data_IF_850827237382
#
_entry.id   IF_850827237382
#
_cell.length_a   1.000
_cell.length_b   1.000
_cell.length_c   1.000
_cell.angle_alpha   90.00
_cell.angle_beta   90.00
_cell.angle_gamma   90.00
#
_symmetry.space_group_name_H-M   'P 1'
#
loop_
_entity.id
_entity.type
_entity.pdbx_description
1 polymer ?
#
# COMPACT_ATOMS: atom_id res chain seq x y z
N UNK A 1 -29.57 0.79 24.92
CA UNK A 1 -27.89 1.69 25.14
C UNK A 1 -26.87 1.18 24.13
N UNK A 2 -26.13 2.27 23.38
CA UNK A 2 -25.62 1.71 22.53
C UNK A 2 -23.95 1.28 23.17
N UNK A 3 -23.65 0.28 22.70
CA UNK A 3 -22.57 -0.85 22.87
C UNK A 3 -21.60 0.24 22.11
N UNK A 4 -21.25 1.45 22.21
CA UNK A 4 -19.93 2.15 21.89
C UNK A 4 -18.78 1.28 21.37
N UNK A 5 -18.71 0.65 20.32
CA UNK A 5 -17.28 0.22 20.34
C UNK A 5 -16.29 1.02 20.16
N UNK A 6 -15.54 0.64 21.19
CA UNK A 6 -14.34 1.80 21.48
C UNK A 6 -13.12 1.64 20.31
N UNK A 7 -13.24 2.64 19.43
CA UNK A 7 -12.26 2.67 18.41
C UNK A 7 -10.70 2.93 19.10
N UNK A 8 -10.26 1.97 18.65
CA UNK A 8 -8.55 1.99 19.18
C UNK A 8 -7.84 2.70 18.10
N UNK A 9 -6.81 3.16 18.64
CA UNK A 9 -5.39 4.03 17.84
C UNK A 9 -5.43 3.44 16.13
N UNK A 10 -5.37 1.69 16.44
CA UNK A 10 -5.11 1.17 15.36
C UNK A 10 -6.31 1.40 13.81
N UNK A 11 -7.52 1.45 14.84
CA UNK A 11 -8.30 2.03 14.06
C UNK A 11 -8.29 3.26 13.28
N UNK A 12 -7.74 4.02 13.77
CA UNK A 12 -7.74 5.32 13.45
C UNK A 12 -6.60 5.42 12.37
N UNK A 13 -5.40 4.81 12.83
CA UNK A 13 -4.93 4.77 12.05
C UNK A 13 -4.45 4.22 10.63
N UNK A 14 -5.64 3.00 10.99
CA UNK A 14 -6.14 2.49 9.64
C UNK A 14 -6.95 3.41 8.61
N UNK A 15 -8.12 4.37 9.40
CA UNK A 15 -8.76 4.66 8.68
C UNK A 15 -7.91 6.12 7.86
N UNK A 16 -7.33 6.77 8.66
CA UNK A 16 -6.44 7.64 8.32
C UNK A 16 -5.26 7.18 7.15
N UNK A 17 -4.61 5.94 6.68
CA UNK A 17 -3.83 5.39 5.85
C UNK A 17 -4.77 4.81 4.64
N UNK A 18 -6.30 4.43 5.22
CA UNK A 18 -7.08 4.43 3.96
C UNK A 18 -7.35 5.50 3.23
N UNK A 19 -7.88 6.70 3.92
CA UNK A 19 -8.14 8.06 3.22
C UNK A 19 -6.84 7.97 2.74
N UNK A 20 -5.81 8.17 2.80
CA UNK A 20 -4.00 9.25 2.19
C UNK A 20 -4.56 7.86 1.06
N UNK A 21 -4.23 6.05 1.12
CA UNK A 21 -4.33 5.73 0.24
C UNK A 21 -5.30 5.47 -1.03
N UNK A 22 -6.87 6.05 -0.95
CA UNK A 22 -7.80 6.54 -1.36
C UNK A 22 -7.33 8.01 -2.03
N UNK A 23 -6.95 8.94 -1.48
CA UNK A 23 -6.62 10.31 -2.32
C UNK A 23 -5.08 9.83 -2.42
N UNK A 24 -4.22 9.31 -2.55
CA UNK A 24 -3.24 8.95 -3.52
C UNK A 24 -3.39 8.27 -4.83
N UNK A 25 -4.60 7.36 -4.57
CA UNK A 25 -4.95 6.43 -6.26
C UNK A 25 -5.40 7.33 -7.08
N UNK A 26 -6.65 8.40 -6.29
CA UNK A 26 -7.57 9.76 -7.32
C UNK A 26 -6.06 9.88 -7.91
N UNK A 27 -5.07 10.86 -7.07
CA UNK A 27 -3.87 11.94 -7.39
C UNK A 27 -3.48 11.33 -8.37
N UNK A 28 -3.35 10.07 -8.62
CA UNK A 28 -2.27 9.63 -9.56
C UNK A 28 -3.38 9.41 -11.17
N UNK A 29 -4.16 9.95 -11.38
CA UNK A 29 -5.32 9.82 -12.38
C UNK A 29 -4.98 11.65 -12.70
N UNK A 30 -4.17 12.35 -11.92
CA UNK A 30 -4.36 13.86 -12.59
C UNK A 30 -2.49 13.78 -12.76
N UNK A 31 -2.23 13.88 -13.84
CA UNK A 31 -0.93 14.29 -13.85
C UNK A 31 -0.60 15.48 -14.44
N UNK A 32 -1.27 16.36 -14.06
CA UNK A 32 -1.15 17.85 -13.37
C UNK A 32 -0.75 18.18 -11.96
N UNK A 33 -0.70 16.62 -11.15
CA UNK A 33 -0.44 16.93 -9.69
C UNK A 33 1.07 15.90 -9.35
N UNK A 34 1.31 14.98 -10.41
CA UNK A 34 2.02 14.04 -10.10
C UNK A 34 2.71 13.59 -11.83
N UNK A 35 3.81 13.99 -12.14
CA UNK A 35 4.49 13.00 -13.53
C UNK A 35 4.87 11.73 -13.22
N UNK A 36 3.95 10.73 -13.04
CA UNK A 36 4.72 9.71 -12.36
C UNK A 36 5.30 8.66 -13.43
N UNK A 37 4.59 9.30 -15.02
CA UNK A 37 5.16 8.52 -15.80
C UNK A 37 7.11 8.83 -16.32
N UNK A 38 7.33 10.07 -16.06
CA UNK A 38 8.88 10.46 -15.54
C UNK A 38 9.68 10.25 -14.71
N UNK A 39 8.95 9.77 -13.27
CA UNK A 39 9.33 9.07 -12.24
C UNK A 39 9.88 7.51 -12.62
N UNK A 40 8.93 7.22 -13.44
CA UNK A 40 9.06 5.69 -13.29
C UNK A 40 10.15 5.28 -14.70
N UNK A 41 10.20 6.40 -15.50
CA UNK A 41 11.55 6.33 -16.25
C UNK A 41 12.74 6.55 -15.97
N UNK A 42 12.91 7.52 -14.67
CA UNK A 42 14.03 8.28 -14.16
C UNK A 42 14.49 6.67 -13.13
N UNK A 43 13.35 5.83 -12.78
CA UNK A 43 13.29 4.80 -12.02
C UNK A 43 14.21 3.58 -12.67
N UNK A 44 13.87 3.33 -13.65
CA UNK A 44 14.45 2.42 -14.66
C UNK A 44 15.64 2.62 -14.91
N UNK A 45 16.02 4.06 -15.47
CA UNK A 45 17.25 4.39 -16.00
C UNK A 45 18.24 3.92 -14.29
N UNK A 46 17.81 4.53 -13.28
CA UNK A 46 18.57 4.32 -12.21
C UNK A 46 18.64 2.85 -11.81
N UNK A 47 18.01 1.77 -12.55
CA UNK A 47 18.28 0.38 -12.19
C UNK A 47 18.81 -0.46 -12.95
N UNK A 48 19.37 0.38 -14.33
CA UNK A 48 20.33 -0.16 -15.40
C UNK A 48 21.60 -0.73 -14.73
N UNK A 49 21.97 -1.80 -15.30
CA UNK A 49 22.86 -2.89 -15.12
C UNK A 49 22.67 -3.48 -13.71
N UNK A 50 21.77 -3.19 -12.96
CA UNK A 50 21.29 -4.35 -11.99
C UNK A 50 20.55 -5.45 -12.12
N UNK A 51 19.90 -6.29 -11.20
CA UNK A 51 19.36 -7.41 -11.50
C UNK A 51 17.49 -7.26 -11.38
N UNK A 52 17.47 -5.69 -11.02
CA UNK A 52 16.21 -5.42 -11.74
C UNK A 52 15.50 -4.79 -12.68
N UNK A 53 16.86 -4.26 -13.55
CA UNK A 53 16.84 -3.75 -14.68
C UNK A 53 15.82 -4.44 -15.51
N UNK A 54 15.29 -5.63 -15.69
CA UNK A 54 14.30 -6.36 -16.90
C UNK A 54 12.73 -5.92 -16.07
N UNK A 55 12.82 -5.91 -15.00
CA UNK A 55 11.71 -5.41 -14.15
C UNK A 55 11.06 -4.02 -14.15
N UNK A 56 12.37 -3.11 -14.26
CA UNK A 56 12.19 -1.56 -14.31
C UNK A 56 11.81 -1.37 -15.83
N UNK A 57 11.92 -1.76 -16.52
CA UNK A 57 12.45 -1.79 -18.05
C UNK A 57 10.97 -2.44 -18.77
N UNK A 58 10.03 -3.19 -17.89
CA UNK A 58 9.16 -3.71 -18.32
C UNK A 58 7.95 -2.22 -18.16
N UNK A 59 8.42 -2.43 -16.89
CA UNK A 59 7.28 -1.01 -16.07
C UNK A 59 7.25 -0.06 -16.84
N UNK A 60 8.48 0.68 -17.56
CA UNK A 60 8.77 1.65 -18.48
C UNK A 60 8.40 1.93 -19.46
N UNK A 61 8.14 0.59 -19.91
CA UNK A 61 7.85 0.17 -21.63
C UNK A 61 6.13 0.50 -21.12
N UNK A 62 5.73 -0.04 -20.11
CA UNK A 62 4.40 -0.02 -20.04
C UNK A 62 3.74 1.06 -19.05
N UNK A 63 4.24 2.36 -18.86
CA UNK A 63 4.21 3.32 -18.22
C UNK A 63 2.57 3.55 -17.61
N UNK A 64 1.69 4.26 -18.95
CA UNK A 64 0.53 4.08 -18.58
C UNK A 64 -0.54 2.77 -18.00
N UNK A 65 -0.08 1.65 -18.33
CA UNK A 65 -0.76 0.46 -17.30
C UNK A 65 -0.31 0.15 -15.85
N UNK A 66 0.65 0.66 -15.64
CA UNK A 66 1.76 0.58 -14.19
C UNK A 66 1.23 1.70 -13.29
N UNK A 67 0.56 2.82 -13.90
CA UNK A 67 0.41 4.20 -13.11
C UNK A 67 -1.38 3.81 -12.61
N UNK A 68 -1.97 3.46 -13.79
CA UNK A 68 -3.61 2.64 -13.70
C UNK A 68 -3.64 1.34 -12.58
N UNK A 69 -2.66 0.48 -12.41
CA UNK A 69 -2.56 -0.42 -11.88
C UNK A 69 -2.62 -0.14 -10.56
N UNK A 70 -1.49 0.53 -10.24
CA UNK A 70 -1.10 1.48 -8.58
C UNK A 70 -2.01 1.94 -8.18
N UNK A 71 -2.76 3.25 -9.27
CA UNK A 71 -3.87 3.84 -8.74
C UNK A 71 -5.07 3.18 -8.14
N UNK A 72 -5.99 2.25 -9.08
CA UNK A 72 -6.79 1.19 -8.80
C UNK A 72 -6.18 0.39 -7.36
N UNK A 73 -4.90 0.21 -7.29
CA UNK A 73 -4.54 -0.97 -6.22
C UNK A 73 -5.25 -0.36 -4.78
N UNK A 74 -4.13 1.28 -5.12
CA UNK A 74 -3.83 2.29 -3.61
C UNK A 74 -5.40 2.32 -3.41
N UNK A 75 -6.57 3.12 -4.31
CA UNK A 75 -7.95 3.51 -4.49
C UNK A 75 -8.50 2.17 -3.82
N UNK A 76 -8.60 1.07 -4.28
CA UNK A 76 -9.72 -0.06 -3.70
C UNK A 76 -8.91 -0.91 -2.38
N UNK A 77 -7.66 -0.77 -1.81
CA UNK A 77 -6.70 -1.00 -0.81
C UNK A 77 -7.60 0.23 0.07
N UNK A 78 -7.22 1.55 -0.13
CA UNK A 78 -8.18 2.71 1.11
C UNK A 78 -9.19 2.23 0.96
N UNK A 79 -10.09 1.94 0.26
CA UNK A 79 -11.31 1.62 0.21
C UNK A 79 -11.53 0.75 1.06
N UNK A 80 -11.38 -0.60 1.05
CA UNK A 80 -10.82 -1.75 1.57
C UNK A 80 -10.57 -1.16 3.47
N UNK A 81 -9.55 -0.17 3.89
CA UNK A 81 -9.51 0.01 4.96
C UNK A 81 -10.59 0.75 5.55
N UNK A 82 -11.39 1.78 4.46
CA UNK A 82 -12.62 2.71 5.02
C UNK A 82 -14.22 1.66 5.52
N UNK A 83 -14.07 1.16 4.77
CA UNK A 83 -15.06 0.03 5.54
C UNK A 83 -15.09 -1.36 6.25
N UNK A 84 -13.89 -1.40 6.56
CA UNK A 84 -13.26 -2.38 7.20
C UNK A 84 -13.61 -3.67 6.39
N UNK A 85 -13.98 -3.87 5.25
CA UNK A 85 -14.03 -4.97 4.21
C UNK A 85 -12.85 -5.09 3.77
N UNK A 86 -12.54 -6.75 3.34
CA UNK A 86 -11.29 -7.25 2.76
C UNK A 86 -10.10 -6.89 3.18
N UNK A 87 -10.19 -6.27 4.85
CA UNK A 87 -9.08 -5.44 5.18
C UNK A 87 -7.27 -6.24 5.03
N UNK A 88 -8.15 -7.57 5.03
CA UNK A 88 -6.50 -8.73 5.34
C UNK A 88 -5.96 -8.55 3.74
N UNK A 89 -6.99 -8.99 2.65
CA UNK A 89 -6.15 -9.27 1.50
C UNK A 89 -5.87 -7.89 1.02
N UNK A 90 -6.35 -6.26 1.25
CA UNK A 90 -5.66 -5.28 1.32
C UNK A 90 -4.40 -4.82 1.73
N UNK A 91 -4.49 -5.12 2.40
CA UNK A 91 -3.19 -5.17 3.54
C UNK A 91 -2.19 -6.21 3.16
N UNK A 92 -2.47 -7.14 2.50
CA UNK A 92 -0.83 -8.16 2.38
C UNK A 92 -0.85 -7.25 0.45
N UNK A 93 -1.88 -6.45 -0.19
CA UNK A 93 -1.59 -6.16 -1.59
C UNK A 93 -1.02 -5.08 -1.37
N UNK A 94 -0.96 -4.18 0.02
CA UNK A 94 -0.06 -3.05 -0.25
C UNK A 94 1.31 -3.49 0.44
N UNK A 95 1.39 -4.42 1.31
CA UNK A 95 2.74 -4.98 1.88
C UNK A 95 4.03 -5.12 0.31
N UNK A 96 3.00 -5.89 -0.41
CA UNK A 96 3.63 -6.71 -1.83
C UNK A 96 3.94 -5.55 -2.56
N UNK A 97 2.89 -4.85 -2.87
CA UNK A 97 3.07 -3.17 -3.92
C UNK A 97 4.43 -2.37 -3.27
N UNK A 98 4.37 -2.24 -1.66
CA UNK A 98 4.87 -0.86 -1.10
C UNK A 98 6.34 -1.87 -1.10
N UNK A 99 6.78 -2.73 -0.88
CA UNK A 99 8.20 -4.08 -0.71
C UNK A 99 8.81 -3.96 -2.15
N UNK A 100 7.91 -3.95 -3.41
CA UNK A 100 8.20 -4.08 -4.87
C UNK A 100 9.16 -2.62 -4.86
N UNK A 101 7.79 -1.24 -4.63
CA UNK A 101 8.30 0.07 -4.76
C UNK A 101 9.75 0.45 -4.12
N UNK A 102 9.46 0.37 -3.08
CA UNK A 102 10.42 0.31 -2.36
C UNK A 102 11.95 -0.51 -3.08
N UNK A 103 11.78 -1.44 -3.52
CA UNK A 103 12.91 -2.26 -4.30
C UNK A 103 13.52 -1.64 -5.45
N UNK A 104 12.85 -1.34 -6.28
CA UNK A 104 12.72 -0.54 -7.39
C UNK A 104 13.12 1.25 -7.41
N UNK A 105 12.70 1.84 -6.39
CA UNK A 105 13.19 3.14 -5.94
C UNK A 105 13.98 3.60 -4.79
N UNK A 106 14.52 2.49 -4.64
CA UNK A 106 15.59 2.92 -3.49
C UNK A 106 16.82 3.70 -3.96
N UNK A 107 16.98 3.10 -4.90
CA UNK A 107 18.37 4.31 -5.90
C UNK A 107 17.84 5.09 -6.23
N UNK A 108 16.82 5.65 -6.61
CA UNK A 108 16.39 6.65 -7.46
C UNK A 108 16.11 7.93 -6.20
N UNK A 109 14.96 7.57 -5.53
CA UNK A 109 14.01 7.70 -4.78
C UNK A 109 14.27 7.72 -3.26
N UNK A 110 15.25 7.68 -2.43
CA UNK A 110 15.02 7.36 -0.97
C UNK A 110 14.28 7.68 0.04
N UNK A 111 14.10 8.95 -0.27
CA UNK A 111 12.79 9.86 0.45
C UNK A 111 11.07 9.13 0.43
N UNK A 112 11.48 8.56 -0.75
CA UNK A 112 10.01 7.89 -0.97
C UNK A 112 9.67 6.62 0.20
N UNK A 113 10.84 5.85 0.87
CA UNK A 113 10.74 4.84 1.39
C UNK A 113 10.48 5.34 2.94
N UNK A 114 10.75 6.26 3.09
CA UNK A 114 10.50 7.14 4.95
C UNK A 114 8.85 7.45 4.59
N UNK A 115 8.30 7.76 3.81
CA UNK A 115 7.18 8.17 3.39
C UNK A 115 6.09 7.13 3.03
N UNK A 116 6.91 5.54 3.08
CA UNK A 116 6.03 4.30 2.67
C UNK A 116 5.88 3.68 4.14
N UNK A 117 6.93 3.51 5.05
CA UNK A 117 7.40 3.06 6.13
C UNK A 117 5.92 3.32 7.21
N UNK A 118 5.45 4.12 7.53
CA UNK A 118 4.48 4.37 8.52
C UNK A 118 3.33 3.31 7.52
N UNK A 119 3.13 3.49 6.29
CA UNK A 119 1.77 2.06 5.62
C UNK A 119 2.41 1.29 5.95
N UNK A 120 3.28 0.84 5.99
CA UNK A 120 3.96 -0.59 6.06
C UNK A 120 3.60 -1.00 7.48
N UNK A 121 3.73 -0.19 8.67
CA UNK A 121 3.97 -0.31 9.74
C UNK A 121 2.13 -0.52 9.91
N UNK A 122 1.43 0.21 9.62
CA UNK A 122 0.03 0.14 9.65
C UNK A 122 -0.28 -0.96 9.31
N UNK A 123 -0.07 -1.51 8.29
CA UNK A 123 -0.59 -2.74 7.34
C UNK A 123 -0.22 -3.96 8.26
N UNK A 124 0.72 -3.92 8.70
CA UNK A 124 1.62 -5.15 9.55
C UNK A 124 0.54 -5.19 10.92
N UNK A 125 0.77 -3.95 11.70
CA UNK A 125 -0.36 -3.62 12.46
C UNK A 125 -2.18 -4.70 12.50
N UNK A 126 -2.34 -4.03 11.05
CA UNK A 126 -3.96 -4.64 11.10
C UNK A 126 -3.86 -6.50 10.78
N UNK A 127 -2.74 -6.70 10.44
CA UNK A 127 -2.51 -8.12 9.71
C UNK A 127 -2.37 -8.72 11.44
N UNK A 128 -1.44 -8.52 12.14
CA UNK A 128 -1.14 -8.78 13.27
C UNK A 128 -2.54 -9.32 14.39
N UNK A 129 -3.63 -8.11 14.03
CA UNK A 129 -4.78 -7.86 15.17
C UNK A 129 -5.81 -9.37 14.10
N UNK A 130 -5.71 -8.73 12.55
CA UNK A 130 -6.54 -10.28 11.98
C UNK A 130 -6.11 -11.64 12.36
N UNK A 131 -4.60 -11.65 12.58
CA UNK A 131 -4.23 -13.15 13.31
C UNK A 131 -4.67 -13.26 14.62
N UNK A 132 -4.27 -12.37 15.09
CA UNK A 132 -5.15 -12.68 17.04
C UNK A 132 -6.49 -13.15 17.20
N UNK A 133 -7.01 -12.20 16.41
CA UNK A 133 -8.76 -12.31 16.08
C UNK A 133 -8.98 -13.74 15.72
N UNK A 134 -8.36 -14.36 14.78
CA UNK A 134 -8.44 -15.84 14.53
C UNK A 134 -7.76 -16.43 15.44
N UNK A 135 -6.81 -15.97 16.43
CA UNK A 135 -6.22 -17.26 16.95
C UNK A 135 -7.12 -17.37 18.38
N UNK A 136 -7.10 -16.11 19.23
CA UNK A 136 -7.84 -15.95 20.13
C UNK A 136 -9.32 -17.00 19.94
N UNK A 137 -10.14 -17.14 18.65
CA UNK A 137 -10.94 -17.74 18.66
C UNK A 137 -10.81 -19.30 18.51
N UNK A 138 -9.75 -19.73 18.43
CA UNK A 138 -9.05 -21.23 18.70
C UNK A 138 -8.55 -21.38 19.94
N UNK A 139 -8.53 -20.76 21.08
CA UNK A 139 -8.61 -21.11 22.03
C UNK A 139 -10.10 -21.12 22.90
N UNK A 140 -10.91 -20.46 22.82
CA UNK A 140 -12.13 -20.27 23.31
C UNK A 140 -13.31 -21.41 22.47
N UNK A 141 -13.09 -22.38 22.04
CA UNK A 141 -13.80 -23.25 21.76
C UNK A 141 -13.29 -24.36 21.90
N UNK A 142 -11.87 -24.78 23.47
CA UNK A 142 -11.93 -25.70 23.67
C UNK A 142 -12.19 -26.04 24.90
N UNK A 143 -13.03 -25.11 25.30
CA UNK A 143 -13.82 -25.33 27.32
C UNK A 143 -15.18 -25.23 26.88
#
# INVERSE_FOLDING_TARGET
MATGRRYDWVDYARLASGALCLAAGIAKAFPRIEDVAETLRQMAEANEGTALAPLSNLIADNLTAAVWLVAIALAASGLAFLFNRFVVPAALGQLVMFSLFMTLLFRFQPAIIAIDLPFIAVDLLVLQRAFQRRHGLGSAQKC
#
